data_IF_372064791913
#
_entry.id   IF_372064791913
#
_cell.length_a   1.000
_cell.length_b   1.000
_cell.length_c   1.000
_cell.angle_alpha   90.00
_cell.angle_beta   90.00
_cell.angle_gamma   90.00
#
_symmetry.space_group_name_H-M   'P 1'
#
loop_
_entity.id
_entity.type
_entity.pdbx_description
1 polymer ?
#
# COMPACT_ATOMS: atom_id res chain seq x y z
N UNK A 1 4.42 -15.36 -4.33
CA UNK A 1 5.06 -13.86 -5.21
C UNK A 1 5.99 -12.68 -4.55
N UNK A 2 6.10 -12.08 -5.56
CA UNK A 2 6.85 -10.66 -5.06
C UNK A 2 5.44 -9.74 -5.40
N UNK A 3 5.80 -8.44 -4.51
CA UNK A 3 4.97 -7.77 -4.80
C UNK A 3 6.12 -6.01 -5.18
N UNK A 4 5.96 -5.41 -6.17
CA UNK A 4 6.40 -4.60 -6.50
C UNK A 4 6.08 -3.31 -6.27
N UNK A 5 6.44 -2.71 -5.36
CA UNK A 5 5.92 -1.56 -5.14
C UNK A 5 6.64 -0.06 -5.30
N UNK A 6 6.16 0.72 -6.96
CA UNK A 6 6.74 1.29 -7.95
C UNK A 6 7.18 0.85 -9.05
N UNK A 7 8.64 1.55 -9.41
CA UNK A 7 9.11 2.56 -9.35
C UNK A 7 7.99 3.90 -9.73
N UNK A 8 6.69 3.78 -10.42
CA UNK A 8 5.88 4.48 -11.17
C UNK A 8 5.36 5.45 -9.97
N UNK A 9 5.99 6.17 -9.09
CA UNK A 9 5.37 6.58 -7.80
C UNK A 9 5.62 8.19 -7.46
N UNK A 10 4.89 8.93 -6.87
CA UNK A 10 4.64 10.19 -6.53
C UNK A 10 5.86 11.37 -6.14
N UNK A 11 6.67 11.66 -6.54
CA UNK A 11 7.31 12.27 -5.63
C UNK A 11 7.23 13.03 -4.31
N UNK A 12 5.95 13.56 -4.62
CA UNK A 12 5.56 13.76 -3.18
C UNK A 12 4.85 13.42 -2.19
N UNK A 13 4.46 12.37 -2.82
CA UNK A 13 3.94 11.01 -1.85
C UNK A 13 4.91 9.69 -2.03
N UNK A 14 5.85 10.02 -2.01
CA UNK A 14 7.67 8.90 -2.00
C UNK A 14 7.30 8.09 -0.60
N UNK A 15 6.77 8.68 0.81
CA UNK A 15 7.86 7.94 2.04
C UNK A 15 8.81 8.27 2.10
N UNK A 16 8.96 6.86 2.09
CA UNK A 16 10.59 6.54 2.65
C UNK A 16 11.47 5.94 1.25
N UNK A 17 10.43 6.33 0.49
CA UNK A 17 11.16 5.61 -1.29
C UNK A 17 12.19 6.80 -1.39
N UNK A 18 13.50 6.76 -1.97
CA UNK A 18 14.58 7.18 -2.65
C UNK A 18 14.65 7.67 -3.82
N UNK A 19 14.26 8.63 -3.95
CA UNK A 19 13.52 9.98 -5.05
C UNK A 19 14.28 9.40 -6.50
N UNK A 20 15.73 9.37 -6.26
CA UNK A 20 16.15 9.24 -7.40
C UNK A 20 15.89 7.94 -8.70
N UNK A 21 15.73 6.68 -7.60
CA UNK A 21 14.60 5.48 -8.03
C UNK A 21 13.16 5.44 -8.57
N UNK A 22 12.64 6.24 -8.17
CA UNK A 22 11.40 6.57 -9.03
C UNK A 22 11.69 7.20 -10.30
N UNK A 23 10.00 6.55 -10.74
CA UNK A 23 10.15 7.08 -12.22
C UNK A 23 8.83 7.93 -12.57
N UNK A 24 9.18 8.95 -13.27
CA UNK A 24 8.14 10.13 -13.80
C UNK A 24 7.28 10.05 -14.85
N UNK A 25 7.12 8.88 -15.35
CA UNK A 25 6.72 7.99 -16.34
C UNK A 25 6.57 6.54 -16.27
N UNK A 26 5.35 6.11 -17.39
CA UNK A 26 5.15 4.58 -16.97
C UNK A 26 6.25 4.06 -18.46
N UNK A 27 6.29 3.04 -18.16
CA UNK A 27 7.45 1.86 -19.18
C UNK A 27 7.26 0.55 -19.03
N UNK A 28 6.83 0.18 -19.89
CA UNK A 28 5.86 -1.13 -20.03
C UNK A 28 7.51 -2.14 -19.82
N UNK A 29 8.15 -1.90 -21.38
CA UNK A 29 9.35 -2.82 -21.14
C UNK A 29 10.48 -3.16 -20.13
N UNK A 30 10.18 -2.17 -19.02
CA UNK A 30 10.87 -1.92 -17.78
C UNK A 30 10.14 -3.07 -17.03
N UNK A 31 8.92 -2.97 -16.88
CA UNK A 31 8.57 -3.89 -16.17
C UNK A 31 8.10 -5.29 -17.14
N UNK A 32 8.14 -5.67 -18.20
CA UNK A 32 7.83 -6.58 -18.66
C UNK A 32 9.73 -7.30 -18.46
N UNK A 33 10.75 -6.66 -18.08
CA UNK A 33 11.96 -7.30 -18.12
C UNK A 33 12.17 -7.56 -16.73
N UNK A 34 11.23 -6.59 -15.84
CA UNK A 34 11.22 -7.40 -14.18
C UNK A 34 10.20 -8.60 -14.36
N UNK A 35 9.58 -9.01 -14.74
CA UNK A 35 8.47 -10.10 -14.84
C UNK A 35 9.11 -11.16 -15.47
N UNK A 36 9.89 -10.82 -16.39
CA UNK A 36 11.01 -11.92 -17.15
C UNK A 36 12.17 -12.63 -16.11
N UNK A 37 12.77 -11.00 -15.67
CA UNK A 37 13.65 -11.53 -14.46
C UNK A 37 13.51 -12.53 -13.35
N UNK A 38 12.12 -12.07 -12.57
CA UNK A 38 11.32 -12.61 -11.70
C UNK A 38 11.14 -14.17 -11.99
N UNK A 39 11.19 -14.03 -13.05
CA UNK A 39 10.69 -15.66 -13.63
C UNK A 39 8.70 -15.63 -13.42
N UNK A 40 8.35 -14.78 -13.91
CA UNK A 40 6.64 -14.68 -13.53
C UNK A 40 6.32 -14.19 -12.33
N UNK A 41 7.31 -14.01 -11.48
CA UNK A 41 7.22 -14.19 -9.92
C UNK A 41 6.55 -12.81 -9.35
N UNK A 42 6.35 -11.84 -10.01
CA UNK A 42 5.78 -10.56 -9.89
C UNK A 42 4.19 -10.76 -9.53
N UNK A 43 3.71 -10.71 -8.70
CA UNK A 43 2.05 -10.85 -8.74
C UNK A 43 1.21 -9.67 -8.07
N UNK A 44 1.78 -8.54 -7.70
CA UNK A 44 1.30 -7.74 -7.39
C UNK A 44 2.25 -6.65 -7.80
N UNK A 45 1.43 -5.03 -7.88
CA UNK A 45 2.23 -3.60 -8.16
C UNK A 45 1.18 -2.90 -8.01
N UNK A 46 2.17 -1.42 -6.99
CA UNK A 46 1.78 -0.53 -6.40
C UNK A 46 2.16 0.35 -7.68
N UNK A 47 1.36 1.24 -8.23
CA UNK A 47 1.75 2.57 -8.86
C UNK A 47 0.82 3.76 -8.52
N UNK A 48 1.29 5.37 -8.73
CA UNK A 48 0.59 6.09 -9.02
C UNK A 48 -0.06 6.65 -9.86
N UNK A 49 -1.92 7.11 -9.74
CA UNK A 49 -2.38 7.30 -11.07
C UNK A 49 -2.04 8.37 -12.18
N UNK A 50 -1.09 9.14 -11.29
CA UNK A 50 -0.90 10.78 -11.42
C UNK A 50 0.18 10.39 -12.53
N UNK A 51 0.61 9.36 -12.50
CA UNK A 51 2.25 9.38 -13.05
C UNK A 51 1.79 9.38 -14.57
N UNK A 52 2.30 10.18 -15.59
CA UNK A 52 2.15 9.84 -17.03
C UNK A 52 2.04 8.63 -17.39
N UNK A 53 1.17 8.06 -18.20
CA UNK A 53 0.80 6.71 -18.89
C UNK A 53 0.60 5.51 -17.95
N UNK A 54 -0.15 5.69 -16.85
CA UNK A 54 0.10 4.69 -15.48
C UNK A 54 -1.43 3.98 -15.98
N UNK A 55 -2.21 4.90 -16.40
CA UNK A 55 -3.58 4.16 -16.79
C UNK A 55 -3.66 3.73 -17.69
N UNK A 56 -2.86 3.79 -18.87
CA UNK A 56 -2.49 2.71 -19.96
C UNK A 56 -1.86 1.58 -19.61
N UNK A 57 -1.11 1.93 -18.78
CA UNK A 57 -0.36 0.55 -17.96
C UNK A 57 -0.74 -0.81 -17.48
N UNK A 58 -1.87 -0.41 -16.73
CA UNK A 58 -2.69 -1.09 -15.76
C UNK A 58 -3.44 -2.06 -16.41
N UNK A 59 -4.08 -2.12 -17.41
CA UNK A 59 -4.24 -3.70 -18.48
C UNK A 59 -2.86 -4.40 -19.16
N UNK A 60 -1.90 -3.60 -19.86
CA UNK A 60 -0.96 -4.49 -20.13
C UNK A 60 -0.27 -5.02 -18.94
N UNK A 61 0.23 -4.96 -17.35
CA UNK A 61 0.49 -5.21 -16.11
C UNK A 61 0.03 -6.18 -15.98
N UNK A 62 -1.65 -5.95 -16.28
CA UNK A 62 -2.64 -7.65 -15.47
C UNK A 62 -2.59 -8.51 -16.97
N UNK A 63 -2.22 -8.09 -18.16
CA UNK A 63 -1.77 -9.00 -19.50
C UNK A 63 -0.53 -10.17 -19.17
N UNK A 64 0.18 -9.59 -18.03
CA UNK A 64 1.26 -10.04 -17.43
C UNK A 64 0.77 -10.95 -16.10
N UNK A 65 -0.25 -11.06 -15.73
CA UNK A 65 -0.56 -11.83 -14.31
C UNK A 65 -0.54 -10.79 -13.14
N UNK A 66 -0.27 -10.09 -13.33
CA UNK A 66 0.03 -8.75 -12.18
C UNK A 66 -1.38 -8.59 -11.94
N UNK A 67 -1.63 -8.40 -10.47
CA UNK A 67 -2.81 -7.58 -10.03
C UNK A 67 -2.00 -6.18 -9.86
N UNK A 68 -2.92 -5.00 -10.33
CA UNK A 68 -2.67 -3.88 -10.15
C UNK A 68 -2.94 -2.77 -8.86
N UNK A 69 -2.17 -2.52 -8.28
CA UNK A 69 -2.80 -1.21 -6.68
C UNK A 69 -2.37 0.18 -7.10
N UNK A 70 -3.11 0.84 -6.60
CA UNK A 70 -2.51 2.15 -6.56
C UNK A 70 -2.24 2.73 -5.21
N UNK A 71 -1.34 3.59 -5.04
CA UNK A 71 -0.66 3.99 -3.43
C UNK A 71 0.62 4.98 -3.95
N UNK A 72 1.21 5.50 -2.61
CA UNK A 72 2.23 6.69 -3.49
C UNK A 72 1.49 7.70 -3.71
N UNK A 73 0.29 8.24 -3.75
CA UNK A 73 0.08 8.92 -5.06
C UNK A 73 -0.64 10.36 -4.27
N UNK A 74 -0.85 11.38 -5.35
CA UNK A 74 -1.50 12.62 -5.03
C UNK A 74 -2.78 12.50 -5.95
N UNK A 75 -3.45 11.61 -6.53
CA UNK A 75 -4.18 11.77 -7.86
C UNK A 75 -5.01 12.31 -7.02
N UNK A 76 -5.78 13.24 -8.04
CA UNK A 76 -7.43 13.82 -7.79
C UNK A 76 -8.62 12.31 -7.62
N UNK A 77 -9.64 12.72 -7.89
CA UNK A 77 -10.84 11.98 -7.92
C UNK A 77 -11.08 11.01 -9.44
N UNK A 78 -11.13 11.70 -10.53
CA UNK A 78 -11.41 11.16 -11.63
C UNK A 78 -9.94 10.55 -12.17
N UNK A 79 -9.14 11.27 -11.68
CA UNK A 79 -7.70 10.66 -12.09
C UNK A 79 -7.50 8.89 -11.60
N UNK A 80 -7.87 9.18 -9.99
CA UNK A 80 -8.07 7.25 -9.49
C UNK A 80 -8.84 6.64 -10.11
N UNK A 81 -9.56 7.14 -10.03
CA UNK A 81 -11.78 6.88 -10.70
C UNK A 81 -10.77 5.91 -12.04
N UNK A 82 -10.23 6.31 -13.40
CA UNK A 82 -9.34 6.69 -14.20
C UNK A 82 -9.03 4.87 -13.88
N UNK A 83 -7.69 4.72 -13.09
CA UNK A 83 -7.12 3.51 -12.60
C UNK A 83 -8.16 2.32 -11.86
N UNK A 84 -9.03 2.55 -11.64
CA UNK A 84 -10.05 1.51 -11.16
C UNK A 84 -10.97 0.89 -12.55
N UNK A 85 -11.34 1.72 -13.55
CA UNK A 85 -11.87 1.66 -14.62
C UNK A 85 -10.31 0.81 -15.22
N UNK A 86 -9.75 1.10 -15.41
CA UNK A 86 -8.22 0.85 -16.22
C UNK A 86 -7.80 -1.20 -16.10
N UNK A 87 -8.65 -1.30 -14.41
CA UNK A 87 -8.65 -2.44 -13.99
C UNK A 87 -7.71 -2.92 -12.65
N UNK A 88 -7.53 -1.33 -12.36
CA UNK A 88 -6.88 -1.76 -10.47
C UNK A 88 -7.79 -2.16 -9.68
N UNK A 89 -6.96 -3.44 -8.68
CA UNK A 89 -8.09 -4.01 -8.08
C UNK A 89 -7.88 -3.84 -6.37
N UNK A 90 -6.30 -2.90 -5.96
CA UNK A 90 -6.59 -2.65 -4.89
C UNK A 90 -5.91 -1.45 -4.67
N UNK A 91 -5.66 -0.65 -3.05
CA UNK A 91 -5.03 0.51 -2.91
C UNK A 91 -4.50 0.02 -1.47
N UNK A 92 -2.71 0.16 -2.05
CA UNK A 92 -1.86 0.32 -1.30
C UNK A 92 -2.10 0.97 -0.18
N UNK A 93 -1.71 -0.16 1.26
CA UNK A 93 -1.55 1.12 2.60
C UNK A 93 -2.36 1.91 2.31
N UNK A 94 -4.10 2.33 2.95
CA UNK A 94 -5.17 2.50 2.73
C UNK A 94 -4.40 4.15 4.11
N UNK A 95 -4.27 5.48 3.24
CA UNK A 95 -3.86 6.56 4.43
C UNK A 95 -2.70 6.60 4.57
N UNK A 96 -2.05 6.02 4.29
CA UNK A 96 -0.38 6.33 4.17
C UNK A 96 0.24 6.84 2.87
N UNK A 97 0.99 7.78 2.74
CA UNK A 97 1.67 8.09 1.48
C UNK A 97 0.87 8.35 0.63
N UNK A 98 -0.71 9.10 0.71
CA UNK A 98 -1.39 9.18 -0.41
C UNK A 98 -2.07 11.02 0.06
N UNK A 99 -3.44 11.58 -0.74
CA UNK A 99 -3.69 12.59 -0.82
C UNK A 99 -5.05 11.87 -0.17
N UNK A 100 -5.24 12.61 0.94
CA UNK A 100 -6.11 12.45 1.85
C UNK A 100 -8.02 13.01 1.43
N UNK A 101 -8.81 12.18 1.83
CA UNK A 101 -10.01 12.92 1.42
C UNK A 101 -10.53 14.42 1.96
N UNK A 102 -11.09 14.66 1.15
CA UNK A 102 -11.71 16.37 1.46
C UNK A 102 -13.11 16.63 0.58
N UNK A 103 -13.83 17.14 1.05
CA UNK A 103 -15.51 16.71 1.01
C UNK A 103 -15.49 17.77 -0.65
N UNK A 104 -14.70 18.55 -1.43
CA UNK A 104 -14.87 18.61 -2.30
C UNK A 104 -14.01 18.42 -3.46
N UNK A 105 -12.66 17.31 -2.92
CA UNK A 105 -11.84 16.68 -3.65
C UNK A 105 -11.64 15.22 -2.89
N UNK A 106 -12.64 14.23 -3.23
CA UNK A 106 -12.57 13.04 -2.17
C UNK A 106 -10.98 12.53 -2.30
N UNK A 107 -10.02 13.03 -3.92
CA UNK A 107 -9.17 12.14 -4.13
C UNK A 107 -8.37 10.31 -4.02
N UNK A 108 -7.66 10.06 -4.66
CA UNK A 108 -7.45 8.89 -4.45
C UNK A 108 -8.14 7.45 -3.10
N UNK A 109 -8.11 8.46 -1.94
CA UNK A 109 -8.53 8.16 -0.69
C UNK A 109 -10.31 7.69 -0.51
N UNK A 110 -11.17 8.78 -1.12
CA UNK A 110 -12.15 8.71 -1.35
C UNK A 110 -12.65 7.73 -2.73
N UNK A 111 -11.58 7.33 -3.92
CA UNK A 111 -12.11 6.54 -4.70
C UNK A 111 -12.06 4.83 -3.97
N UNK A 112 -10.78 5.09 -2.60
CA UNK A 112 -10.30 3.76 -2.59
C UNK A 112 -11.65 3.35 -1.68
N UNK A 113 -12.67 4.08 -0.83
CA UNK A 113 -13.65 3.85 -0.51
C UNK A 113 -14.68 3.39 -0.63
N UNK A 114 -14.68 4.09 -1.92
CA UNK A 114 -16.13 4.21 -2.94
C UNK A 114 -16.36 3.20 -3.94
N UNK A 115 -15.08 2.86 -3.93
CA UNK A 115 -14.75 1.70 -5.54
C UNK A 115 -14.87 0.49 -5.40
N UNK A 116 -15.38 -0.69 -6.00
CA UNK A 116 -14.91 -2.05 -5.36
C UNK A 116 -13.29 -2.77 -5.02
N UNK A 117 -12.64 -1.85 -5.13
CA UNK A 117 -11.34 -2.23 -5.04
C UNK A 117 -11.04 -2.73 -3.56
N UNK A 118 -10.43 -3.62 -3.75
CA UNK A 118 -9.71 -3.92 -2.09
C UNK A 118 -8.74 -2.83 -1.45
N UNK A 119 -9.09 -3.03 0.06
CA UNK A 119 -7.91 -1.55 0.55
C UNK A 119 -6.99 -2.26 1.88
N UNK A 120 -5.64 -2.28 1.34
CA UNK A 120 -4.74 -2.43 2.40
C UNK A 120 -4.69 -1.76 3.71
N UNK A 121 -4.62 -2.45 5.28
CA UNK A 121 -4.73 -1.64 6.31
C UNK A 121 -3.15 -2.07 7.05
N UNK A 122 -2.55 -1.18 7.01
CA UNK A 122 -1.35 -1.74 8.72
C UNK A 122 -1.90 -1.47 9.82
N UNK A 123 -1.97 -2.37 10.58
CA UNK A 123 -3.21 -2.55 11.55
C UNK A 123 -1.92 -2.27 12.87
N UNK A 124 -1.01 -1.80 12.83
CA UNK A 124 -0.29 -2.06 14.22
C UNK A 124 -0.84 -0.60 15.04
N UNK A 125 -2.19 0.54 14.89
CA UNK A 125 -1.91 1.66 16.02
C UNK A 125 -1.07 2.90 15.79
N UNK A 126 -0.37 2.49 14.84
CA UNK A 126 0.70 3.76 14.81
C UNK A 126 0.57 4.32 13.32
N UNK A 127 0.33 3.49 12.29
CA UNK A 127 0.03 4.31 11.00
C UNK A 127 -1.77 4.30 10.81
N UNK A 128 -2.83 3.68 11.44
CA UNK A 128 -3.48 4.00 11.24
C UNK A 128 -4.16 3.67 13.08
N UNK A 129 -4.79 5.16 13.71
CA UNK A 129 -5.78 5.17 15.04
C UNK A 129 -6.75 3.40 14.88
N UNK A 130 -6.72 2.88 16.13
CA UNK A 130 -7.80 2.05 16.27
C UNK A 130 -9.40 2.68 15.72
N UNK A 131 -9.75 3.69 15.54
CA UNK A 131 -10.97 4.48 15.36
C UNK A 131 -11.00 4.81 13.85
N UNK A 132 -9.66 4.70 13.12
CA UNK A 132 -9.25 4.75 11.36
C UNK A 132 -9.87 3.20 11.27
N UNK A 133 -9.47 2.39 11.65
CA UNK A 133 -9.56 0.78 11.02
C UNK A 133 -11.26 0.59 11.08
N UNK A 134 -11.49 1.39 12.05
CA UNK A 134 -13.13 0.79 12.57
C UNK A 134 -13.97 1.24 11.38
N UNK A 135 -13.16 2.64 11.06
CA UNK A 135 -14.30 3.55 9.72
C UNK A 135 -13.86 2.70 8.78
N UNK A 136 -12.90 2.64 7.91
CA UNK A 136 -12.53 1.49 6.98
C UNK A 136 -13.36 -0.10 7.05
N UNK A 137 -13.31 -0.50 8.13
CA UNK A 137 -14.32 -1.62 8.18
C UNK A 137 -16.26 -1.45 7.79
N UNK A 138 -16.28 -0.16 8.24
CA UNK A 138 -17.55 0.35 8.27
C UNK A 138 -17.84 0.85 6.21
N UNK A 139 -16.83 1.24 5.88
CA UNK A 139 -16.86 1.71 4.64
C UNK A 139 -16.92 0.89 3.63
N UNK A 140 -15.63 0.11 3.77
CA UNK A 140 -15.74 -0.95 2.66
C UNK A 140 -16.00 -2.22 2.61
N UNK A 141 -16.35 -2.98 4.39
CA UNK A 141 -17.23 -4.09 4.63
C UNK A 141 -15.49 -4.68 4.97
N UNK A 142 -15.79 -5.66 5.82
CA UNK A 142 -14.49 -6.62 5.67
C UNK A 142 -13.78 -6.85 4.93
N UNK A 143 -15.11 -7.76 3.94
CA UNK A 143 -14.33 -8.56 2.91
C UNK A 143 -13.78 -8.32 1.66
N UNK A 144 -13.60 -6.36 1.73
CA UNK A 144 -12.68 -5.33 1.02
C UNK A 144 -11.49 -5.34 1.85
N UNK A 145 -11.59 -5.94 2.96
CA UNK A 145 -10.05 -5.24 3.35
C UNK A 145 -9.17 -6.38 3.70
N UNK A 146 -7.83 -5.63 3.31
CA UNK A 146 -6.67 -6.72 3.13
C UNK A 146 -5.54 -5.81 4.66
N UNK A 147 -5.54 -6.68 6.04
CA UNK A 147 -4.74 -6.49 6.52
C UNK A 147 -2.91 -7.25 6.05
N UNK A 148 -2.21 -5.86 5.71
CA UNK A 148 -0.56 -5.91 5.58
C UNK A 148 0.07 -5.17 6.79
N UNK A 149 1.34 -5.87 6.93
CA UNK A 149 2.33 -5.65 7.66
C UNK A 149 3.13 -3.85 6.88
N UNK A 150 3.64 -4.09 6.05
CA UNK A 150 4.57 -3.38 5.53
C UNK A 150 5.83 -3.30 6.24
N UNK A 151 6.12 -4.65 6.43
CA UNK A 151 7.32 -4.71 7.11
C UNK A 151 8.63 -4.69 6.95
N UNK A 152 9.56 -4.23 7.46
CA UNK A 152 10.60 -4.12 7.28
C UNK A 152 12.03 -5.17 7.79
N UNK A 153 12.84 -5.42 7.28
CA UNK A 153 14.12 -6.20 7.85
C UNK A 153 14.14 -6.26 9.26
N UNK A 154 14.21 -5.08 10.09
CA UNK A 154 13.84 -5.04 11.43
C UNK A 154 12.77 -5.71 12.24
N UNK A 155 11.46 -6.27 11.31
CA UNK A 155 10.37 -6.79 12.26
C UNK A 155 10.54 -8.29 12.85
N UNK A 156 10.51 -8.16 14.42
CA UNK A 156 11.03 -9.10 15.15
C UNK A 156 12.43 -8.90 15.80
N UNK A 157 12.83 -7.84 15.13
CA UNK A 157 14.38 -7.74 15.94
C UNK A 157 14.08 -6.60 17.35
N UNK A 158 15.13 -6.10 18.13
CA UNK A 158 14.84 -5.38 18.99
C UNK A 158 14.93 -4.16 18.89
N UNK A 159 15.07 -2.50 19.33
CA UNK A 159 15.17 -1.67 18.88
C UNK A 159 16.64 -1.09 18.60
N UNK A 160 16.93 -0.44 17.84
CA UNK A 160 18.08 -0.11 17.38
C UNK A 160 18.18 0.60 15.94
N UNK A 161 19.21 0.78 15.59
CA UNK A 161 19.91 0.94 13.54
C UNK A 161 19.94 0.01 12.74
N UNK A 162 18.69 -0.31 11.90
CA UNK A 162 18.40 -0.98 10.44
C UNK A 162 19.12 -0.57 8.99
N UNK A 163 19.05 -0.98 8.37
CA UNK A 163 18.82 -0.60 6.58
C UNK A 163 17.40 -0.77 6.20
N UNK A 164 17.32 -0.12 5.03
CA UNK A 164 15.90 -0.37 4.34
C UNK A 164 16.54 0.00 3.16
N UNK A 165 16.42 -0.85 2.31
CA UNK A 165 17.29 -0.43 0.89
C UNK A 165 18.52 0.41 1.38
N UNK A 166 18.79 1.34 0.70
CA UNK A 166 19.82 2.20 0.59
C UNK A 166 19.88 3.14 1.84
N UNK A 167 18.47 3.32 2.73
CA UNK A 167 18.51 4.17 4.02
C UNK A 167 18.57 3.29 5.37
N UNK A 168 19.26 4.50 6.39
CA UNK A 168 19.49 3.72 7.28
C UNK A 168 18.28 4.28 8.09
N UNK A 169 17.67 3.41 9.15
CA UNK A 169 16.64 2.92 9.49
C UNK A 169 16.73 2.79 11.26
N UNK A 170 15.76 4.13 12.28
CA UNK A 170 16.08 4.00 13.35
C UNK A 170 14.66 3.30 14.22
N UNK A 171 14.97 1.68 14.43
CA UNK A 171 13.56 1.20 15.26
C UNK A 171 14.01 1.86 16.39
N UNK A 172 12.67 2.39 16.83
CA UNK A 172 12.06 2.70 18.55
C UNK A 172 11.08 2.15 19.03
N UNK A 173 11.19 1.83 19.98
CA UNK A 173 9.34 1.51 20.64
C UNK A 173 8.68 0.61 19.51
N UNK A 174 9.17 -0.30 18.69
CA UNK A 174 8.46 -0.84 17.84
C UNK A 174 8.38 0.24 16.36
N UNK A 175 8.48 1.30 16.41
CA UNK A 175 8.02 2.35 15.21
C UNK A 175 9.46 2.74 14.29
N UNK A 176 9.74 2.66 13.10
CA UNK A 176 10.62 2.44 11.90
C UNK A 176 10.60 4.11 11.63
N UNK A 177 11.74 4.51 11.75
CA UNK A 177 11.96 5.86 10.65
C UNK A 177 12.91 6.23 10.19
N UNK A 178 13.22 6.98 8.88
CA UNK A 178 14.48 7.94 9.15
C UNK A 178 15.07 8.45 9.65
N UNK A 179 16.40 8.48 9.73
CA UNK A 179 16.75 10.03 10.52
C UNK A 179 16.21 11.01 10.19
N UNK A 180 15.44 11.82 9.00
CA UNK A 180 14.63 12.72 9.42
C UNK A 180 13.50 12.40 9.57
N UNK A 181 12.81 11.72 10.42
CA UNK A 181 11.49 11.34 10.87
C UNK A 181 10.81 10.80 10.13
N UNK A 182 10.64 10.77 9.30
CA UNK A 182 9.49 10.06 8.30
C UNK A 182 9.81 8.82 8.39
N UNK A 183 8.21 7.61 8.83
CA UNK A 183 7.74 6.55 8.80
C UNK A 183 8.50 5.91 7.29
N UNK A 184 9.19 4.74 7.83
CA UNK A 184 9.83 3.66 7.21
C UNK A 184 9.31 2.29 7.05
N UNK A 185 7.98 2.27 6.82
CA UNK A 185 7.39 0.77 6.83
C UNK A 185 7.08 0.31 8.14
N UNK A 186 7.18 -1.25 8.44
CA UNK A 186 6.63 -0.43 10.23
C UNK A 186 7.23 -1.94 10.15
N UNK A 187 7.39 -2.33 11.65
CA UNK A 187 8.04 -4.03 12.41
C UNK A 187 6.60 -4.56 12.96
N UNK A 188 5.55 -4.46 12.16
CA UNK A 188 4.68 -5.30 12.69
C UNK A 188 4.52 -6.73 12.10
N UNK A 189 4.30 -7.76 12.77
CA UNK A 189 4.17 -9.05 12.59
C UNK A 189 2.20 -9.30 12.19
N UNK A 190 2.26 -10.36 11.28
CA UNK A 190 0.97 -10.84 11.07
C UNK A 190 0.37 -11.34 12.26
N UNK A 191 0.93 -11.74 13.04
CA UNK A 191 0.33 -12.60 14.29
C UNK A 191 -0.42 -11.09 15.30
N UNK A 192 0.99 -10.09 15.52
CA UNK A 192 0.23 -8.72 16.18
C UNK A 192 -0.81 -8.08 15.32
N UNK A 193 -0.86 -7.77 13.94
CA UNK A 193 -1.60 -7.53 12.96
C UNK A 193 -3.39 -7.98 13.44
N UNK A 194 -3.39 -9.56 13.30
CA UNK A 194 -4.57 -10.63 14.00
C UNK A 194 -5.23 -9.70 15.32
N UNK A 195 -4.04 -9.71 15.96
CA UNK A 195 -4.15 -9.35 17.66
C UNK A 195 -4.87 -7.98 17.94
N UNK A 196 -4.45 -7.43 17.06
CA UNK A 196 -4.72 -5.70 17.00
C UNK A 196 -6.21 -5.39 16.56
N UNK A 197 -6.54 -6.31 15.51
CA UNK A 197 -7.45 -6.12 14.66
C UNK A 197 -8.44 -6.63 15.49
N UNK A 198 -8.48 -7.63 16.14
CA UNK A 198 -9.42 -8.62 17.52
C UNK A 198 -9.35 -7.14 18.08
N UNK A 199 -8.64 -6.96 18.51
CA UNK A 199 -8.76 -5.44 19.63
C UNK A 199 -9.85 -4.08 19.42
N UNK A 200 -9.39 -3.75 17.97
CA UNK A 200 -9.48 -2.64 17.73
C UNK A 200 -11.00 -2.65 17.14
N UNK A 201 -11.14 -3.90 16.43
CA UNK A 201 -12.55 -3.81 15.91
C UNK A 201 -13.63 -4.74 16.59
N UNK A 202 -13.71 -5.36 17.91
CA UNK A 202 -14.03 -6.15 19.04
C UNK A 202 -15.39 -6.85 17.80
N UNK A 203 -14.70 -7.39 16.81
CA UNK A 203 -15.37 -8.42 15.95
C UNK A 203 -14.72 -9.56 15.95
N UNK A 204 -15.65 -11.06 16.27
CA UNK A 204 -15.00 -12.33 15.90
C UNK A 204 -13.64 -12.78 15.10
N UNK A 205 -12.43 -13.74 15.54
CA UNK A 205 -12.25 -14.10 14.38
C UNK A 205 -12.31 -14.58 13.33
N UNK A 206 -13.47 -15.46 12.80
CA UNK A 206 -14.47 -15.94 11.79
C UNK A 206 -14.59 -14.92 10.95
N UNK A 207 -14.71 -13.47 11.38
CA UNK A 207 -15.10 -12.32 10.42
C UNK A 207 -13.80 -11.20 10.11
N UNK A 208 -12.04 -11.89 11.33
CA UNK A 208 -11.32 -10.99 10.98
C UNK A 208 -10.14 -11.64 10.01
N UNK A 209 -10.65 -13.20 10.00
CA UNK A 209 -9.35 -13.71 9.62
C UNK A 209 -9.72 -14.05 8.01
N UNK A 210 -10.85 -13.56 7.50
CA UNK A 210 -10.35 -13.55 5.94
C UNK A 210 -9.82 -12.32 5.42
N UNK A 211 -9.25 -10.91 6.31
CA UNK A 211 -8.45 -9.96 6.14
C UNK A 211 -6.93 -10.71 5.64
N UNK A 212 -6.91 -11.39 6.11
CA UNK A 212 -5.63 -12.02 6.08
C UNK A 212 -4.99 -12.84 5.68
N UNK A 213 -5.72 -13.70 5.02
CA UNK A 213 -5.71 -15.03 4.33
C UNK A 213 -6.31 -15.21 2.65
N UNK A 214 -8.10 -14.98 2.70
CA UNK A 214 -8.51 -14.82 1.98
C UNK A 214 -9.26 -14.31 0.94
N UNK A 215 -9.31 -12.75 1.61
CA UNK A 215 -9.52 -11.46 0.68
C UNK A 215 -8.35 -11.01 -0.73
#
# INVERSE_FOLDING_TARGET
GIHLEGPCLSSEYKGAMPEHLLMHEANYDLFARYQTAANGHIRYVTLSPEIPGVVELVPRLTALGMVCAMGHSGAGYDCAMGCIHAGVRSVTHLGNAMRLFHQHDPAIFGVALESDAYVEAICDGRHLHPGTVRLYCKAKGMHRMLAVTDSIMAAGLPDGQYKLGVNDVIVKDGGAKLPNGVRAGSTLTMAQALRNLLVFTRRPLEQIAPMLSEN
#
